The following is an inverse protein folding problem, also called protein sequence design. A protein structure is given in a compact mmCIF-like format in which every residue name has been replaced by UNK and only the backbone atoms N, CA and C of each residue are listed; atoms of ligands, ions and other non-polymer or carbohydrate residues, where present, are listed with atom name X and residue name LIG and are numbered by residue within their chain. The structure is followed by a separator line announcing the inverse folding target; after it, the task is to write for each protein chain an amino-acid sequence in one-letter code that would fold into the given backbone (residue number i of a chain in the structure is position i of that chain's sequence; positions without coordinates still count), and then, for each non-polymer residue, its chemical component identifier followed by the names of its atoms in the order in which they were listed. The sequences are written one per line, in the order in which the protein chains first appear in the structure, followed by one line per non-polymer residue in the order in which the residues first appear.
data_IF_662445189755
#
_entry.id   IF_662445189755
#
_cell.length_a   1.000
_cell.length_b   1.000
_cell.length_c   1.000
_cell.angle_alpha   90.00
_cell.angle_beta   90.00
_cell.angle_gamma   90.00
#
_symmetry.space_group_name_H-M   'P 1'
#
loop_
_entity.id
_entity.type
_entity.pdbx_description
1 polymer ?
#
# COMPACT_ATOMS: atom_id res chain seq x y z
N UNK A 1 -21.25 -11.84 8.49
CA UNK A 1 -20.88 -10.97 9.93
C UNK A 1 -21.58 -9.71 9.52
N UNK A 2 -22.13 -9.70 10.18
CA UNK A 2 -22.73 -7.77 10.07
C UNK A 2 -21.56 -6.59 9.92
N UNK A 3 -21.16 -6.01 8.84
CA UNK A 3 -20.15 -4.77 8.89
C UNK A 3 -20.35 -3.91 10.45
N UNK A 4 -21.19 -3.60 10.78
CA UNK A 4 -21.16 -3.06 12.44
C UNK A 4 -19.97 -4.24 13.47
N UNK A 5 -20.60 -5.17 13.55
CA UNK A 5 -19.76 -6.00 14.11
C UNK A 5 -18.35 -6.37 13.99
N UNK A 6 -17.81 -6.19 12.59
CA UNK A 6 -16.29 -5.90 12.61
C UNK A 6 -15.21 -4.87 12.66
N UNK A 7 -16.46 -3.84 12.97
CA UNK A 7 -16.33 -2.51 13.09
C UNK A 7 -15.88 -2.37 15.17
N UNK A 8 -17.07 -2.94 15.30
CA UNK A 8 -16.78 -3.84 16.53
C UNK A 8 -15.44 -4.09 17.16
N UNK A 9 -14.88 -5.18 16.81
CA UNK A 9 -14.03 -6.21 16.78
C UNK A 9 -12.75 -5.32 16.49
N UNK A 10 -12.49 -4.04 15.33
CA UNK A 10 -11.26 -3.23 15.35
C UNK A 10 -11.27 -2.09 15.98
N UNK A 11 -12.45 -1.57 16.50
CA UNK A 11 -12.29 -0.75 17.90
C UNK A 11 -11.65 -1.65 19.01
N UNK A 12 -12.26 -2.59 19.53
CA UNK A 12 -11.49 -3.56 20.86
C UNK A 12 -10.14 -3.86 20.69
N UNK A 13 -9.68 -4.02 19.27
CA UNK A 13 -8.29 -4.36 18.86
C UNK A 13 -7.53 -2.83 19.38
N UNK A 14 -8.26 -1.65 19.71
CA UNK A 14 -7.58 -0.50 19.68
C UNK A 14 -7.88 -0.61 21.18
N UNK A 15 -8.54 -1.25 22.06
CA UNK A 15 -8.29 -1.11 23.65
C UNK A 15 -7.21 -0.41 24.02
N UNK A 16 -7.20 -0.09 25.12
CA UNK A 16 -6.02 -0.07 26.56
C UNK A 16 -6.16 -1.06 27.08
N UNK A 17 -7.43 -1.73 27.13
CA UNK A 17 -7.42 -3.07 27.74
C UNK A 17 -6.89 -4.18 27.41
N UNK A 18 -6.20 -5.01 27.73
CA UNK A 18 -5.24 -5.85 27.36
C UNK A 18 -6.14 -7.94 27.25
N UNK A 19 -6.97 -7.77 27.76
CA UNK A 19 -8.30 -8.57 28.03
C UNK A 19 -8.93 -8.35 26.93
N UNK A 20 -9.21 -7.31 26.66
CA UNK A 20 -10.51 -6.83 26.14
C UNK A 20 -9.68 -7.16 24.47
N UNK A 21 -8.49 -6.68 24.03
CA UNK A 21 -7.65 -6.72 22.63
C UNK A 21 -7.43 -8.18 22.47
N UNK A 22 -7.37 -9.24 23.76
CA UNK A 22 -7.17 -10.89 23.68
C UNK A 22 -8.11 -11.52 22.99
N UNK A 23 -9.54 -10.82 23.26
CA UNK A 23 -10.99 -11.33 23.03
C UNK A 23 -11.25 -10.94 21.47
N UNK A 24 -10.94 -10.28 21.16
CA UNK A 24 -11.09 -9.06 19.99
C UNK A 24 -9.98 -10.01 18.64
N UNK A 25 -9.00 -10.18 19.44
CA UNK A 25 -8.29 -11.49 18.82
C UNK A 25 -8.42 -12.30 18.75
N UNK A 26 -8.71 -13.26 19.20
CA UNK A 26 -9.64 -14.67 19.16
C UNK A 26 -10.93 -14.50 18.25
N UNK A 27 -11.44 -13.56 18.76
CA UNK A 27 -12.86 -12.97 17.60
C UNK A 27 -12.35 -13.13 16.48
N UNK A 28 -11.65 -11.99 15.84
CA UNK A 28 -11.09 -11.85 14.72
C UNK A 28 -10.42 -13.07 14.24
N UNK A 29 -9.80 -13.76 14.84
CA UNK A 29 -9.09 -15.01 14.03
C UNK A 29 -9.73 -16.22 13.76
N UNK A 30 -11.23 -16.13 14.70
CA UNK A 30 -12.51 -17.05 14.16
C UNK A 30 -12.94 -16.45 12.89
N UNK A 31 -13.08 -15.09 12.46
CA UNK A 31 -13.76 -14.72 11.14
C UNK A 31 -13.08 -15.80 9.65
N UNK A 32 -13.95 -15.92 8.63
CA UNK A 32 -13.40 -16.60 7.69
C UNK A 32 -12.75 -15.35 6.74
N UNK A 33 -11.94 -16.07 6.27
CA UNK A 33 -11.06 -15.09 5.52
C UNK A 33 -11.07 -14.31 4.33
N UNK A 34 -12.07 -14.69 3.59
CA UNK A 34 -12.97 -13.78 2.69
C UNK A 34 -13.86 -12.81 3.07
N UNK A 35 -14.36 -13.62 4.32
CA UNK A 35 -15.05 -11.76 4.86
C UNK A 35 -14.10 -10.94 5.77
N UNK A 36 -12.77 -11.38 6.12
CA UNK A 36 -11.94 -10.98 6.74
C UNK A 36 -11.03 -9.19 5.87
N UNK A 37 -10.60 -9.72 4.17
CA UNK A 37 -10.59 -9.48 3.32
C UNK A 37 -11.33 -8.12 2.90
N UNK A 38 -12.89 -8.75 2.63
CA UNK A 38 -13.67 -7.66 2.06
C UNK A 38 -13.81 -6.71 3.68
N UNK A 39 -13.95 -6.97 4.69
CA UNK A 39 -14.27 -6.06 5.48
C UNK A 39 -13.12 -5.16 5.62
N UNK A 40 -11.84 -5.68 5.57
CA UNK A 40 -10.66 -4.78 5.71
C UNK A 40 -10.56 -3.63 4.95
N UNK A 41 -10.75 -4.09 3.91
CA UNK A 41 -10.85 -2.94 2.62
C UNK A 41 -12.07 -2.15 2.61
N UNK A 42 -12.98 -2.89 3.34
CA UNK A 42 -14.29 -1.85 3.08
C UNK A 42 -13.83 -0.96 4.11
N UNK A 43 -13.27 -0.75 5.20
CA UNK A 43 -12.82 -0.14 6.12
C UNK A 43 -11.95 0.74 5.63
N UNK A 44 -10.84 0.54 4.96
CA UNK A 44 -9.97 1.21 4.31
C UNK A 44 -10.45 2.40 3.50
N UNK A 45 -11.59 1.96 2.70
CA UNK A 45 -12.30 2.67 1.77
C UNK A 45 -13.57 3.33 2.39
N UNK A 46 -13.61 3.66 3.47
CA UNK A 46 -14.48 4.31 4.12
C UNK A 46 -13.92 5.78 5.16
N UNK A 47 -14.24 6.46 4.70
CA UNK A 47 -14.08 7.76 4.88
C UNK A 47 -14.63 8.40 6.45
N UNK A 48 -15.67 7.89 6.80
CA UNK A 48 -16.58 8.14 8.05
C UNK A 48 -15.51 7.14 9.10
N UNK A 49 -14.89 6.38 9.00
CA UNK A 49 -14.55 5.51 10.18
C UNK A 49 -13.03 6.47 10.26
N UNK A 50 -12.61 6.05 11.56
CA UNK A 50 -11.48 6.57 12.35
C UNK A 50 -10.21 6.08 11.80
N UNK A 51 -9.20 7.00 11.98
CA UNK A 51 -7.68 7.09 11.06
C UNK A 51 -7.34 6.21 11.95
N UNK A 52 -7.21 5.51 13.43
CA UNK A 52 -6.65 4.43 13.43
C UNK A 52 -7.54 3.31 13.56
N UNK A 53 -8.40 3.30 12.97
CA UNK A 53 -9.64 2.28 12.52
C UNK A 53 -9.17 2.03 11.12
N UNK A 54 -8.63 2.75 9.97
CA UNK A 54 -8.50 2.52 8.97
C UNK A 54 -6.76 2.00 8.87
N UNK A 55 -5.89 2.46 9.52
CA UNK A 55 -4.49 2.17 9.72
C UNK A 55 -4.54 0.87 10.31
N UNK A 56 -5.14 0.58 11.02
CA UNK A 56 -5.78 -0.88 11.39
C UNK A 56 -5.68 -1.75 10.92
N UNK A 57 -6.96 -1.65 9.92
CA UNK A 57 -7.36 -1.96 8.88
C UNK A 57 -5.99 -2.67 8.14
N UNK A 58 -5.46 -1.99 7.59
CA UNK A 58 -4.90 -2.36 6.52
C UNK A 58 -3.08 -2.72 6.93
N UNK A 59 -3.02 -2.63 8.01
CA UNK A 59 -2.12 -3.68 8.79
C UNK A 59 -2.25 -4.93 8.90
N UNK A 60 -3.52 -5.46 8.90
CA UNK A 60 -4.02 -6.51 9.48
C UNK A 60 -4.12 -7.38 7.71
N UNK A 61 -4.80 -6.47 6.82
CA UNK A 61 -4.61 -6.79 5.86
C UNK A 61 -3.60 -7.35 4.99
N UNK A 62 -2.27 -6.21 5.13
CA UNK A 62 -1.00 -6.51 4.95
C UNK A 62 -0.23 -8.08 5.23
N UNK A 63 -0.61 -8.41 7.02
CA UNK A 63 -0.67 -9.66 7.59
C UNK A 63 -0.83 -10.76 6.73
N UNK A 64 -2.71 -10.82 6.42
CA UNK A 64 -2.88 -11.63 5.95
C UNK A 64 -2.73 -12.12 4.40
N UNK A 65 -2.13 -11.14 3.84
CA UNK A 65 -1.49 -11.36 2.34
C UNK A 65 0.18 -11.60 2.35
N UNK A 66 0.59 -11.80 3.40
CA UNK A 66 2.06 -12.08 3.56
C UNK A 66 1.34 -13.47 4.23
N UNK A 67 0.84 -13.61 4.54
CA UNK A 67 0.45 -15.57 5.61
C UNK A 67 -0.15 -16.17 4.31
N UNK A 68 -1.45 -16.02 3.73
CA UNK A 68 -2.13 -16.43 3.27
C UNK A 68 -2.79 -16.01 2.19
N UNK A 69 -1.88 -15.16 0.89
CA UNK A 69 -2.57 -14.71 -0.21
C UNK A 69 -2.90 -15.83 -0.78
N UNK A 70 -1.59 -16.85 -1.79
CA UNK A 70 -1.88 -17.59 -2.43
C UNK A 70 -2.77 -18.59 -2.22
N UNK A 71 -3.50 -19.32 -1.05
CA UNK A 71 -4.36 -19.75 -0.33
C UNK A 71 -5.96 -19.34 -1.24
N UNK A 72 -6.23 -18.45 -0.25
CA UNK A 72 -7.27 -17.68 -1.05
C UNK A 72 -6.98 -17.18 -2.47
N UNK A 73 -6.20 -16.49 -2.92
CA UNK A 73 -6.49 -15.84 -4.21
C UNK A 73 -6.97 -16.68 -5.42
N UNK A 74 -6.13 -18.09 -5.06
CA UNK A 74 -6.51 -19.41 -5.68
C UNK A 74 -8.03 -20.05 -5.87
N UNK A 75 -8.55 -19.75 -4.57
CA UNK A 75 -10.10 -20.08 -4.76
C UNK A 75 -10.98 -19.16 -5.32
N UNK A 76 -10.65 -17.88 -5.04
CA UNK A 76 -11.34 -16.79 -5.79
C UNK A 76 -11.80 -17.53 -7.29
N UNK A 77 -12.73 -16.85 -7.43
CA UNK A 77 -13.32 -16.34 -9.15
C UNK A 77 -12.26 -15.35 -9.79
N UNK A 78 -11.85 -15.97 -10.83
CA UNK A 78 -11.12 -14.51 -11.55
C UNK A 78 -11.38 -13.18 -11.66
N UNK A 79 -12.77 -12.87 -11.97
CA UNK A 79 -13.58 -11.72 -11.29
C UNK A 79 -13.55 -11.19 -10.19
N UNK A 80 -13.65 -12.25 -9.17
CA UNK A 80 -13.33 -11.52 -7.97
C UNK A 80 -11.62 -10.99 -7.48
N UNK A 81 -10.84 -11.87 -7.95
CA UNK A 81 -9.76 -11.76 -8.20
C UNK A 81 -9.00 -10.26 -8.86
N UNK A 82 -9.81 -10.00 -9.69
CA UNK A 82 -9.98 -8.77 -10.58
C UNK A 82 -10.32 -7.78 -9.89
N UNK A 83 -11.31 -7.47 -9.23
CA UNK A 83 -12.09 -6.81 -8.25
C UNK A 83 -11.01 -6.68 -6.95
N UNK A 84 -10.74 -7.40 -6.39
CA UNK A 84 -9.75 -7.28 -5.10
C UNK A 84 -8.88 -6.77 -5.69
N UNK A 85 -8.07 -6.47 -6.38
CA UNK A 85 -6.41 -5.87 -6.91
C UNK A 85 -7.48 -4.61 -7.45
N UNK A 86 -8.30 -4.27 -8.00
CA UNK A 86 -8.79 -3.15 -8.39
C UNK A 86 -8.87 -2.00 -7.07
N UNK A 87 -10.18 -2.73 -6.25
CA UNK A 87 -10.30 -1.82 -4.61
C UNK A 87 -9.14 -1.20 -4.21
N UNK A 88 -8.20 -2.37 -4.32
CA UNK A 88 -6.58 -1.91 -3.49
C UNK A 88 -6.33 -0.66 -4.19
N UNK A 89 -6.15 -0.76 -5.77
CA UNK A 89 -5.35 0.05 -5.86
C UNK A 89 -5.78 1.29 -6.16
N UNK A 90 -7.51 1.33 -5.42
CA UNK A 90 -8.31 2.45 -5.74
C UNK A 90 -7.83 3.06 -4.21
N UNK A 91 -7.99 2.46 -3.56
CA UNK A 91 -7.65 2.72 -1.80
C UNK A 91 -6.19 3.63 -1.92
N UNK A 92 -5.41 3.17 -2.83
CA UNK A 92 -4.39 4.26 -3.11
C UNK A 92 -4.07 5.91 -3.74
N UNK A 93 -5.16 5.71 -4.30
CA UNK A 93 -5.99 7.12 -4.97
C UNK A 93 -6.90 7.78 -4.08
N UNK A 94 -7.38 7.44 -3.14
CA UNK A 94 -7.76 8.49 -2.52
C UNK A 94 -7.10 9.36 -1.64
N UNK A 95 -8.09 10.61 -1.71
CA UNK A 95 -7.22 10.88 -0.67
C UNK A 95 -7.20 11.20 0.42
N UNK A 96 -6.13 10.72 1.46
CA UNK A 96 -6.29 9.83 2.56
C UNK A 96 -4.46 10.72 3.04
N UNK A 97 -5.21 10.73 4.57
CA UNK A 97 -3.40 10.91 5.26
C UNK A 97 -2.17 10.14 4.66
N UNK A 98 -0.68 10.65 4.34
CA UNK A 98 0.35 10.08 4.01
C UNK A 98 0.71 9.22 4.83
N UNK A 99 0.32 8.70 6.11
CA UNK A 99 0.55 7.43 6.74
C UNK A 99 -0.10 6.38 6.77
N UNK A 100 -1.89 6.63 6.23
CA UNK A 100 -2.55 5.72 5.58
C UNK A 100 -2.13 5.16 4.55
N UNK A 101 -1.09 6.49 3.31
CA UNK A 101 -1.41 5.96 2.30
C UNK A 101 -0.48 5.20 2.21
N UNK A 102 0.35 5.38 2.90
CA UNK A 102 1.84 4.38 3.17
C UNK A 102 1.34 2.82 3.39
N UNK A 103 0.43 2.68 4.26
CA UNK A 103 0.22 1.29 5.17
C UNK A 103 -0.27 0.62 3.75
N UNK A 104 -1.49 1.22 2.73
CA UNK A 104 -1.83 1.03 1.74
C UNK A 104 -0.93 0.41 0.95
N UNK A 105 0.11 1.21 0.51
CA UNK A 105 1.36 1.16 -0.42
C UNK A 105 1.99 -0.36 -0.31
N UNK A 106 2.02 -0.24 1.46
CA UNK A 106 2.27 -1.94 1.62
C UNK A 106 1.45 -2.93 1.65
N UNK A 107 0.55 -2.74 1.54
CA UNK A 107 -0.78 -4.48 0.66
C UNK A 107 -0.74 -4.28 -0.60
N UNK A 108 -0.39 -3.71 -1.50
CA UNK A 108 0.00 -3.00 -2.56
C UNK A 108 0.99 -3.61 -2.85
N UNK A 109 1.89 -3.17 -2.27
CA UNK A 109 3.46 -4.04 -2.68
C UNK A 109 3.60 -5.78 -2.27
N UNK A 110 2.76 -6.06 -0.83
CA UNK A 110 2.54 -7.52 -1.00
C UNK A 110 1.75 -8.23 -1.98
N UNK A 111 0.69 -7.79 -2.15
CA UNK A 111 0.10 -8.12 -3.39
C UNK A 111 0.36 -8.33 -4.43
N UNK A 112 1.30 -7.16 -4.98
CA UNK A 112 2.11 -7.44 -6.13
C UNK A 112 3.35 -8.06 -6.16
N UNK A 113 4.30 -8.87 -4.68
CA UNK A 113 5.04 -9.76 -5.02
C UNK A 113 4.22 -10.79 -4.80
N UNK A 114 3.32 -10.97 -4.44
CA UNK A 114 2.44 -12.66 -4.43
C UNK A 114 2.08 -12.90 -6.10
N UNK A 115 1.94 -11.97 -6.75
CA UNK A 115 1.33 -12.25 -8.09
C UNK A 115 2.71 -12.44 -8.90
N UNK A 116 4.02 -12.29 -8.68
CA UNK A 116 5.48 -12.83 -9.39
C UNK A 116 5.29 -14.02 -9.63
N UNK A 117 5.05 -14.49 -11.18
CA UNK A 117 5.74 -15.70 -11.52
C UNK A 117 7.40 -15.82 -11.28
N UNK A 118 7.11 -17.42 -11.67
CA UNK A 118 8.89 -17.65 -11.54
C UNK A 118 9.42 -17.66 -12.46
N UNK A 119 9.33 -16.63 -14.05
CA UNK A 119 9.99 -15.70 -14.52
C UNK A 119 10.34 -14.31 -14.12
N UNK A 120 9.91 -14.06 -13.28
CA UNK A 120 10.12 -12.85 -12.01
C UNK A 120 9.47 -11.62 -13.09
N UNK A 121 7.93 -12.27 -13.57
CA UNK A 121 7.10 -10.85 -14.02
C UNK A 121 5.75 -10.94 -13.02
N UNK A 122 5.80 -9.92 -13.27
CA UNK A 122 4.17 -9.51 -12.60
C UNK A 122 3.12 -9.51 -13.26
N UNK A 123 1.99 -10.49 -12.83
CA UNK A 123 0.95 -10.68 -13.39
C UNK A 123 -0.34 -9.95 -13.01
N UNK A 124 0.17 -9.01 -12.86
CA UNK A 124 -1.22 -7.45 -12.22
C UNK A 124 -0.71 -6.42 -13.28
N UNK A 125 -1.05 -6.40 -14.19
CA UNK A 125 -1.17 -5.23 -15.35
C UNK A 125 -1.54 -4.24 -14.86
N UNK A 126 -2.59 -3.77 -14.33
CA UNK A 126 -3.31 -2.38 -13.72
C UNK A 126 -1.94 -2.20 -12.35
N UNK A 127 -1.45 -2.71 -12.26
CA UNK A 127 -0.56 -1.99 -10.91
C UNK A 127 1.06 -2.12 -11.69
N UNK A 128 0.98 -2.24 -12.76
CA UNK A 128 2.46 -1.95 -13.62
C UNK A 128 2.35 -0.68 -14.42
N UNK A 129 0.54 -0.20 -14.95
CA UNK A 129 0.48 0.68 -15.38
C UNK A 129 0.52 1.80 -14.24
N UNK A 130 0.01 1.58 -13.00
CA UNK A 130 0.04 2.50 -12.25
C UNK A 130 1.31 2.96 -11.52
N UNK A 131 2.14 1.99 -11.37
CA UNK A 131 3.48 2.12 -11.65
C UNK A 131 3.96 2.82 -12.12
N UNK A 132 3.89 2.87 -13.53
CA UNK A 132 4.59 3.70 -14.21
C UNK A 132 4.44 4.79 -15.05
N UNK A 133 2.94 4.62 -14.39
CA UNK A 133 2.32 6.35 -14.34
C UNK A 133 2.84 6.80 -13.38
N UNK A 134 3.18 6.24 -12.43
CA UNK A 134 3.56 7.25 -10.84
C UNK A 134 4.96 7.80 -11.15
N UNK A 135 5.60 6.88 -11.60
CA UNK A 135 7.57 7.01 -11.78
C UNK A 135 7.04 7.96 -13.54
N UNK A 136 6.30 7.92 -14.11
CA UNK A 136 6.71 9.15 -15.16
C UNK A 136 5.53 10.33 -15.10
N UNK A 137 4.67 10.53 -14.25
CA UNK A 137 3.81 11.82 -13.59
C UNK A 137 5.21 12.72 -13.53
N UNK A 138 4.97 14.01 -13.90
CA UNK A 138 6.12 14.84 -13.44
C UNK A 138 5.01 15.59 -12.02
N UNK A 139 6.01 15.04 -10.86
CA UNK A 139 5.29 15.18 -9.60
C UNK A 139 5.95 16.73 -9.59
N UNK A 140 4.86 18.04 -9.94
CA UNK A 140 5.49 18.75 -9.21
C UNK A 140 6.45 19.34 -8.06
N UNK A 141 7.92 19.74 -8.40
CA UNK A 141 8.45 20.18 -7.52
C UNK A 141 8.57 20.33 -5.86
N UNK A 142 7.26 20.49 -5.57
CA UNK A 142 6.61 20.91 -4.31
C UNK A 142 6.52 19.67 -3.68
N UNK A 143 5.60 18.47 -4.35
CA UNK A 143 5.33 17.38 -3.65
C UNK A 143 6.76 16.47 -3.06
N UNK A 144 7.91 16.90 -3.65
CA UNK A 144 9.09 16.05 -3.02
C UNK A 144 9.86 16.68 -1.88
N UNK A 145 9.05 18.06 -1.60
CA UNK A 145 9.48 19.18 -0.82
C UNK A 145 8.24 18.43 0.44
N UNK A 146 7.27 17.90 0.52
CA UNK A 146 6.71 17.76 1.47
C UNK A 146 7.24 15.59 2.20
N UNK A 147 7.78 16.49 2.71
CA UNK A 147 8.50 14.97 4.13
C UNK A 147 7.74 14.30 3.96
N UNK A 148 6.44 14.23 4.04
CA UNK A 148 5.02 13.34 4.45
C UNK A 148 5.07 11.99 3.78
N UNK A 149 5.30 12.10 2.32
CA UNK A 149 4.64 11.26 0.96
C UNK A 149 5.96 10.22 0.50
N UNK A 150 6.29 9.73 1.48
CA UNK A 150 7.49 8.91 1.17
C UNK A 150 6.82 7.56 0.10
N UNK A 151 5.23 7.77 -0.09
CA UNK A 151 5.04 5.89 -0.02
C UNK A 151 5.28 5.26 -1.34
N UNK A 152 5.28 6.06 -2.19
CA UNK A 152 6.01 5.93 -3.82
C UNK A 152 6.89 5.20 -3.73
N UNK A 153 8.25 6.00 -3.15
CA UNK A 153 9.42 5.77 -3.02
C UNK A 153 9.46 4.72 -2.54
N UNK A 154 8.94 4.51 -1.17
CA UNK A 154 9.13 2.86 -0.66
C UNK A 154 8.63 2.19 -1.58
N UNK A 155 7.71 2.08 -2.06
CA UNK A 155 6.83 1.30 -3.37
C UNK A 155 7.90 1.03 -3.77
N UNK A 156 8.97 2.02 -4.60
CA UNK A 156 9.82 1.72 -5.61
C UNK A 156 10.65 0.29 -5.27
N UNK A 157 11.60 1.15 -3.83
CA UNK A 157 12.50 0.32 -3.21
C UNK A 157 12.00 -1.20 -3.36
N UNK A 158 10.46 -1.07 -2.98
CA UNK A 158 10.35 -2.78 -2.31
C UNK A 158 10.37 -3.63 -3.38
N UNK A 159 10.23 -2.88 -4.73
CA UNK A 159 9.71 -3.12 -5.84
C UNK A 159 11.18 -3.61 -6.44
N UNK A 160 12.21 -2.82 -6.53
CA UNK A 160 13.83 -2.90 -6.62
C UNK A 160 14.00 -4.44 -5.67
N UNK A 161 14.00 -4.49 -5.13
CA UNK A 161 14.43 -5.08 -3.98
C UNK A 161 13.75 -6.94 -4.35
N UNK A 162 12.45 -7.05 -4.51
CA UNK A 162 11.63 -7.95 -5.27
C UNK A 162 11.77 -8.56 -6.43
N UNK A 163 11.92 -7.34 -7.16
CA UNK A 163 11.36 -7.74 -8.57
C UNK A 163 12.34 -6.78 -9.73
N UNK A 164 13.75 -6.63 -9.66
CA UNK A 164 14.50 -6.15 -10.48
C UNK A 164 14.24 -6.65 -12.24
N UNK A 165 14.06 -7.69 -11.74
CA UNK A 165 13.81 -8.14 -13.89
C UNK A 165 12.69 -7.20 -14.37
N UNK A 166 11.50 -7.12 -13.31
CA UNK A 166 10.28 -6.06 -13.88
C UNK A 166 10.75 -5.03 -14.44
N UNK A 167 11.88 -4.45 -13.66
CA UNK A 167 12.19 -2.90 -13.64
C UNK A 167 12.90 -2.89 -15.02
N UNK A 168 13.55 -3.88 -15.66
CA UNK A 168 14.62 -3.63 -16.95
C UNK A 168 14.07 -2.92 -17.74
N UNK A 169 12.87 -2.49 -18.20
CA UNK A 169 12.12 -1.86 -19.04
C UNK A 169 11.96 -0.39 -18.59
N UNK A 170 11.69 -0.17 -17.54
CA UNK A 170 11.95 1.37 -17.05
C UNK A 170 12.93 1.94 -16.31
N UNK A 171 13.42 0.80 -16.59
CA UNK A 171 15.39 1.41 -15.71
C UNK A 171 15.77 2.81 -16.09
N UNK A 172 15.51 3.22 -17.79
CA UNK A 172 16.01 4.53 -18.25
C UNK A 172 15.12 5.63 -17.68
N UNK A 173 13.85 5.67 -17.18
CA UNK A 173 12.85 6.14 -16.34
C UNK A 173 13.26 6.60 -15.07
N UNK A 174 13.78 5.21 -14.69
CA UNK A 174 13.91 5.37 -12.58
C UNK A 174 15.67 6.01 -12.58
N UNK A 175 16.09 6.02 -13.28
CA UNK A 175 17.56 6.59 -13.55
C UNK A 175 17.53 8.51 -13.83
N UNK A 176 16.18 8.59 -14.91
CA UNK A 176 16.04 10.41 -15.05
C UNK A 176 15.42 10.26 -13.84
N UNK A 177 14.59 9.57 -13.34
CA UNK A 177 13.79 10.28 -11.64
C UNK A 177 14.94 10.08 -10.95
N UNK A 178 15.88 9.49 -10.47
CA UNK A 178 16.69 9.33 -9.50
C UNK A 178 18.07 10.51 -9.62
N UNK A 179 18.21 10.92 -10.84
CA UNK A 179 18.88 11.68 -11.35
C UNK A 179 18.31 13.42 -10.85
N UNK A 180 17.38 13.50 -11.50
CA UNK A 180 16.06 14.24 -10.79
C UNK A 180 16.10 15.09 -9.45
N UNK A 181 15.92 14.01 -8.30
CA UNK A 181 15.92 13.64 -7.27
C UNK A 181 16.96 14.37 -6.66
N UNK A 182 17.97 13.88 -6.96
CA UNK A 182 19.45 13.93 -7.27
C UNK A 182 19.81 15.30 -6.90
N UNK A 183 19.97 16.05 -8.53
CA UNK A 183 20.19 16.98 -8.86
C UNK A 183 19.21 18.20 -8.01
N UNK A 184 17.94 18.23 -7.52
CA UNK A 184 16.95 18.96 -6.42
C UNK A 184 17.83 18.87 -5.41
N UNK A 185 18.40 18.20 -5.19
CA UNK A 185 19.14 18.04 -3.62
C UNK A 185 20.51 18.44 -3.58
N UNK A 186 21.25 18.49 -4.70
CA UNK A 186 22.30 19.52 -4.73
C UNK A 186 22.42 21.14 -4.69
N UNK A 187 20.92 21.33 -5.90
CA UNK A 187 20.80 22.68 -5.98
C UNK A 187 20.31 22.96 -4.63
N UNK A 188 19.25 22.85 -3.83
CA UNK A 188 19.19 23.28 -2.48
C UNK A 188 20.13 23.54 -1.57
N UNK A 189 21.49 22.77 -1.48
CA UNK A 189 22.24 23.12 -0.77
C UNK A 189 23.50 23.88 -1.05
N UNK A 190 23.66 24.01 -2.70
CA UNK A 190 23.74 25.35 -2.81
C UNK A 190 22.96 26.45 -2.64
N UNK A 191 21.89 26.15 -3.32
CA UNK A 191 20.76 27.62 -2.65
C UNK A 191 21.13 28.10 -1.62
N UNK A 192 21.23 27.49 -0.32
CA UNK A 192 21.09 28.09 0.75
C UNK A 192 22.46 28.40 0.98
N UNK A 193 23.32 28.23 0.47
CA UNK A 193 24.77 29.35 0.27
C UNK A 193 24.88 30.54 -0.07
N UNK A 194 23.83 31.01 -1.40
CA UNK A 194 23.88 31.61 -2.19
C UNK A 194 22.75 33.22 -1.80
N UNK A 195 22.48 32.53 -0.38
CA UNK A 195 21.35 33.43 0.21
C UNK A 195 21.62 34.14 1.45
N UNK A 196 22.99 34.01 1.52
CA UNK A 196 23.49 33.96 2.91
C UNK A 196 24.87 35.22 2.86
N UNK A 197 24.86 36.30 1.85
CA UNK A 197 26.02 36.63 1.46
C UNK A 197 25.51 38.53 0.95
#
# INVERSE_FOLDING_TARGET
MAADQFQQILSSLLSTDNEVRQQAEDTYNNVPRDLKVTHLLATIHNGQQSEEARQMAAVLLRRLFTSEFLEFYKELPQEAQGQLLQQILLAVQQDVTPNLRRKICEVVAEAARNLIDDDGNNQWPDFCNFFSSALTRPQPTESIEAQDDQSLVKLLIDMTETCPKFLRPQLEVIFEICMKVLALKTLKTVGVTWFSR
#
